data_IF_976855156293
#
_entry.id   IF_976855156293
#
_cell.length_a   1.000
_cell.length_b   1.000
_cell.length_c   1.000
_cell.angle_alpha   90.00
_cell.angle_beta   90.00
_cell.angle_gamma   90.00
#
_symmetry.space_group_name_H-M   'P 1'
#
loop_
_entity.id
_entity.type
_entity.pdbx_description
1 polymer ?
#
# COMPACT_ATOMS: atom_id res chain seq x y z
N UNK A 1 -15.95 15.06 -26.97
CA UNK A 1 -16.32 14.14 -26.29
C UNK A 1 -15.41 12.46 -25.91
N UNK A 2 -14.57 13.26 -26.42
CA UNK A 2 -13.42 11.70 -26.59
C UNK A 2 -12.15 12.25 -26.03
N UNK A 3 -11.80 13.30 -25.55
CA UNK A 3 -10.60 13.40 -25.09
C UNK A 3 -10.04 13.21 -23.51
N UNK A 4 -11.32 13.11 -22.76
CA UNK A 4 -11.30 13.06 -21.45
C UNK A 4 -10.30 11.58 -20.86
N UNK A 5 -10.26 10.61 -21.28
CA UNK A 5 -9.63 9.18 -20.98
C UNK A 5 -8.12 8.97 -21.11
N UNK A 6 -7.49 10.38 -22.47
CA UNK A 6 -6.21 9.88 -22.67
C UNK A 6 -5.28 10.32 -21.14
N UNK A 7 -5.44 11.02 -20.46
CA UNK A 7 -4.58 11.27 -19.23
C UNK A 7 -4.67 10.98 -18.28
N UNK A 8 -5.40 9.64 -17.60
CA UNK A 8 -5.94 9.17 -17.24
C UNK A 8 -5.33 7.25 -17.02
N UNK A 9 -4.10 7.56 -17.67
CA UNK A 9 -3.51 6.09 -18.29
C UNK A 9 -1.95 6.25 -18.31
N UNK A 10 -1.38 7.55 -17.59
CA UNK A 10 -0.34 7.69 -17.06
C UNK A 10 0.39 7.03 -15.98
N UNK A 11 -0.59 7.83 -15.09
CA UNK A 11 -0.63 7.74 -13.31
C UNK A 11 -0.55 6.42 -12.74
N UNK A 12 -1.04 5.62 -13.03
CA UNK A 12 -1.22 4.43 -12.36
C UNK A 12 -1.07 3.04 -12.47
N UNK A 13 -0.02 3.27 -13.96
CA UNK A 13 -0.23 1.62 -14.06
C UNK A 13 2.04 1.04 -13.79
N UNK A 14 2.06 1.31 -12.53
CA UNK A 14 3.31 0.92 -11.79
C UNK A 14 2.88 1.41 -10.16
N UNK A 15 2.48 -0.33 -9.45
CA UNK A 15 2.74 0.02 -8.05
C UNK A 15 4.16 0.26 -8.05
N UNK A 16 3.78 1.38 -7.00
CA UNK A 16 5.33 1.76 -6.28
C UNK A 16 6.16 0.43 -5.57
N UNK A 17 5.21 -0.46 -5.31
CA UNK A 17 5.73 -1.18 -4.41
C UNK A 17 6.64 -1.92 -5.42
N UNK A 18 6.99 -1.74 -6.76
CA UNK A 18 7.95 -2.42 -7.89
C UNK A 18 8.86 -1.74 -7.90
N UNK A 19 8.63 -0.13 -8.24
CA UNK A 19 9.69 0.32 -8.18
C UNK A 19 10.65 0.72 -7.17
N UNK A 20 10.57 -0.09 -5.64
CA UNK A 20 11.26 -0.21 -4.60
C UNK A 20 12.00 -1.71 -4.93
N UNK A 21 11.82 -2.38 -5.72
CA UNK A 21 12.86 -3.67 -6.38
C UNK A 21 13.83 -3.61 -7.05
N UNK A 22 14.48 -1.89 -7.62
CA UNK A 22 15.55 -1.94 -8.11
C UNK A 22 15.97 -0.44 -8.17
N UNK A 23 16.04 0.44 -6.90
CA UNK A 23 17.20 1.34 -7.37
C UNK A 23 17.86 1.68 -6.04
N UNK A 24 19.27 0.97 -6.34
CA UNK A 24 20.69 1.40 -5.25
C UNK A 24 20.14 0.85 -4.02
N UNK A 25 20.46 0.12 -3.81
CA UNK A 25 20.87 -0.88 -2.29
C UNK A 25 21.99 0.24 -1.03
N UNK A 26 21.60 1.05 -1.25
CA UNK A 26 22.44 2.11 -0.45
C UNK A 26 21.98 1.65 0.93
N UNK A 27 22.05 0.97 2.16
CA UNK A 27 21.20 1.06 3.14
C UNK A 27 22.08 2.53 3.74
N UNK A 28 20.85 3.35 4.49
CA UNK A 28 21.87 4.51 5.18
C UNK A 28 21.55 4.12 6.65
N UNK A 29 22.68 4.02 7.73
CA UNK A 29 22.61 4.21 8.41
C UNK A 29 21.34 5.16 9.23
N UNK A 30 20.96 4.82 10.09
CA UNK A 30 20.01 5.92 10.86
C UNK A 30 19.88 5.31 12.26
N UNK A 31 20.62 6.37 12.78
CA UNK A 31 20.05 6.35 14.76
C UNK A 31 19.06 6.89 15.30
N UNK A 32 18.59 5.53 16.12
CA UNK A 32 17.13 5.53 16.64
C UNK A 32 17.51 5.53 18.24
N UNK A 33 16.59 6.25 18.83
CA UNK A 33 16.36 6.14 20.12
C UNK A 33 15.16 5.62 20.79
N UNK A 34 15.27 4.60 21.24
CA UNK A 34 14.72 3.66 21.94
C UNK A 34 14.16 3.57 23.50
N UNK A 35 13.51 3.12 23.98
CA UNK A 35 13.82 2.72 25.43
C UNK A 35 14.24 1.85 26.10
N UNK A 36 15.36 2.01 27.06
CA UNK A 36 16.20 1.43 27.18
C UNK A 36 15.63 -0.27 27.65
N UNK A 37 14.22 -0.52 28.15
CA UNK A 37 13.74 -1.59 28.77
C UNK A 37 13.37 -2.24 27.12
N UNK A 38 13.24 -1.64 26.20
CA UNK A 38 12.93 -2.35 24.77
C UNK A 38 14.31 -2.63 24.32
N UNK A 39 15.10 -2.21 24.50
CA UNK A 39 16.51 -2.62 24.06
C UNK A 39 16.98 -3.95 24.57
N UNK A 40 16.92 -4.01 25.79
CA UNK A 40 17.52 -5.37 26.59
C UNK A 40 16.17 -6.24 26.35
N UNK A 41 14.94 -6.19 26.57
CA UNK A 41 14.50 -6.82 26.13
C UNK A 41 14.73 -7.91 24.46
N UNK A 42 15.17 -6.75 23.49
CA UNK A 42 15.07 -7.07 21.95
C UNK A 42 16.21 -7.85 22.01
N UNK A 43 17.48 -7.00 22.62
CA UNK A 43 18.81 -7.98 22.98
C UNK A 43 18.55 -9.25 23.84
N UNK A 44 17.66 -9.81 24.50
CA UNK A 44 17.60 -10.89 25.40
C UNK A 44 17.10 -11.72 24.22
N UNK A 45 16.06 -11.68 23.32
CA UNK A 45 15.27 -12.50 22.56
C UNK A 45 16.04 -12.55 21.09
N UNK A 46 17.37 -11.94 21.07
CA UNK A 46 18.29 -11.85 20.16
C UNK A 46 17.67 -10.64 18.25
N UNK A 47 17.09 -10.31 18.48
CA UNK A 47 16.19 -9.69 17.61
C UNK A 47 16.76 -8.71 16.98
N UNK A 48 16.62 -8.83 15.40
CA UNK A 48 17.46 -7.84 14.26
C UNK A 48 16.70 -6.37 14.37
N UNK A 49 16.90 -5.71 15.20
CA UNK A 49 16.36 -4.42 14.88
C UNK A 49 15.84 -4.03 14.20
N UNK A 50 17.21 -3.75 13.31
CA UNK A 50 17.39 -2.88 11.73
C UNK A 50 16.06 -3.48 10.64
N UNK A 51 15.89 -5.39 11.17
CA UNK A 51 14.96 -5.72 9.96
C UNK A 51 13.51 -5.67 10.35
N UNK A 52 13.58 -5.48 11.98
CA UNK A 52 12.10 -5.50 12.90
C UNK A 52 11.59 -4.12 12.08
N UNK A 53 12.38 -3.21 12.56
CA UNK A 53 11.97 -1.62 12.59
C UNK A 53 11.45 -1.44 11.01
N UNK A 54 12.66 -2.01 9.92
CA UNK A 54 12.05 -1.73 8.59
C UNK A 54 11.08 -2.37 7.98
N UNK A 55 10.50 -3.82 8.65
CA UNK A 55 9.54 -3.94 8.82
C UNK A 55 8.14 -3.35 9.02
N UNK A 56 8.65 -2.48 10.70
CA UNK A 56 7.13 -2.15 10.65
C UNK A 56 6.66 -1.39 9.76
N UNK A 57 7.72 0.23 9.56
CA UNK A 57 7.81 1.14 8.70
C UNK A 57 7.37 0.92 7.74
N UNK A 58 7.39 -0.38 6.83
CA UNK A 58 7.08 -0.85 6.04
C UNK A 58 5.49 -1.24 6.11
N UNK A 59 4.95 -1.35 6.83
CA UNK A 59 3.62 -1.66 7.03
C UNK A 59 2.74 -0.27 7.07
N UNK A 60 3.48 0.61 8.31
CA UNK A 60 2.74 1.73 8.31
C UNK A 60 2.83 2.38 7.34
N UNK A 61 3.62 2.56 6.16
CA UNK A 61 3.97 3.01 4.92
C UNK A 61 2.60 2.61 4.14
N UNK A 62 2.78 1.06 3.91
CA UNK A 62 1.46 0.86 3.46
C UNK A 62 0.09 0.44 3.73
N UNK A 63 -0.18 1.20 4.97
CA UNK A 63 -1.44 1.32 5.89
C UNK A 63 -1.83 2.78 5.76
N UNK A 64 -0.76 3.58 5.67
CA UNK A 64 -1.17 5.35 5.08
C UNK A 64 -1.63 5.27 3.64
N UNK A 65 -0.68 4.37 2.88
CA UNK A 65 -1.14 4.99 1.44
C UNK A 65 -2.11 4.19 0.95
N UNK A 66 -2.60 3.05 1.75
CA UNK A 66 -4.22 2.23 1.73
C UNK A 66 -4.93 3.56 1.65
N UNK A 67 -5.03 3.77 2.80
CA UNK A 67 -6.06 4.83 3.39
C UNK A 67 -6.23 6.25 2.55
N UNK A 68 -5.08 6.73 1.94
CA UNK A 68 -4.95 7.75 0.93
C UNK A 68 -5.79 6.96 -0.31
N UNK A 69 -5.29 6.23 -0.74
CA UNK A 69 -5.52 5.58 -2.32
C UNK A 69 -7.36 5.39 -2.08
N UNK A 70 -7.24 5.00 -0.42
CA UNK A 70 -9.25 4.69 -0.49
C UNK A 70 -9.89 6.18 -0.87
N UNK A 71 -9.15 7.12 -0.19
CA UNK A 71 -10.11 8.66 -0.13
C UNK A 71 -10.20 9.28 -1.48
N UNK A 72 -8.72 9.43 -2.20
CA UNK A 72 -8.46 9.48 -3.55
C UNK A 72 -9.22 8.53 -4.63
N UNK A 73 -9.98 7.44 -4.15
CA UNK A 73 -10.36 6.50 -5.55
C UNK A 73 -11.90 6.12 -4.98
N UNK A 74 -12.31 7.03 -3.95
CA UNK A 74 -14.22 6.79 -2.95
C UNK A 74 -14.75 7.12 -4.46
N UNK A 75 -14.86 8.44 -4.68
CA UNK A 75 -16.12 8.93 -5.78
C UNK A 75 -15.59 7.98 -7.32
N UNK A 76 -14.41 7.07 -7.68
CA UNK A 76 -14.38 6.20 -8.92
C UNK A 76 -15.12 4.76 -8.25
N UNK A 77 -15.05 4.57 -6.80
CA UNK A 77 -15.53 3.44 -6.57
C UNK A 77 -17.19 3.17 -6.20
N UNK A 78 -17.50 4.17 -5.86
CA UNK A 78 -18.60 4.53 -5.85
C UNK A 78 -19.57 4.50 -6.90
N UNK A 79 -18.85 5.42 -8.25
CA UNK A 79 -19.55 5.44 -9.15
C UNK A 79 -19.33 3.99 -9.93
N UNK A 80 -18.42 2.65 -9.69
CA UNK A 80 -18.74 1.89 -10.20
C UNK A 80 -19.65 0.65 -9.16
N UNK A 81 -19.61 0.66 -8.03
CA UNK A 81 -20.59 0.31 -7.34
C UNK A 81 -21.87 0.42 -8.02
N UNK A 82 -22.62 2.16 -8.26
CA UNK A 82 -23.43 2.24 -8.67
C UNK A 82 -23.79 1.60 -9.84
N UNK A 83 -23.12 1.72 -10.97
CA UNK A 83 -23.10 0.95 -12.24
C UNK A 83 -22.95 -0.55 -11.84
N UNK A 84 -22.80 -1.28 -10.95
CA UNK A 84 -23.02 -2.75 -10.56
C UNK A 84 -24.47 -2.75 -10.61
N UNK A 85 -25.11 -2.38 -9.33
CA UNK A 85 -26.37 -1.81 -8.80
C UNK A 85 -27.20 -2.00 -9.74
N UNK A 86 -26.56 -1.18 -10.66
CA UNK A 86 -27.86 -0.80 -11.42
C UNK A 86 -27.53 -1.93 -13.23
N UNK A 87 -26.72 -2.92 -13.36
CA UNK A 87 -26.41 -3.28 -14.50
C UNK A 87 -26.29 -4.45 -14.30
N UNK A 88 -25.72 -5.40 -12.83
CA UNK A 88 -25.73 -6.42 -12.48
C UNK A 88 -24.22 -6.16 -12.83
N UNK A 89 -23.58 -7.52 -11.92
CA UNK A 89 -22.14 -7.45 -11.41
C UNK A 89 -21.75 -8.67 -13.09
N UNK A 90 -20.24 -8.34 -13.14
CA UNK A 90 -20.08 -9.18 -14.15
C UNK A 90 -19.53 -10.48 -14.21
N UNK A 91 -19.56 -10.78 -12.45
CA UNK A 91 -19.64 -12.00 -12.01
C UNK A 91 -20.85 -13.19 -11.63
N UNK A 92 -22.14 -12.38 -11.58
CA UNK A 92 -23.45 -13.05 -11.24
C UNK A 92 -23.58 -13.95 -11.95
N UNK A 93 -22.97 -14.40 -13.16
CA UNK A 93 -23.24 -15.82 -13.30
C UNK A 93 -22.28 -16.67 -13.07
N UNK A 94 -21.40 -16.45 -12.19
CA UNK A 94 -20.40 -17.04 -11.20
C UNK A 94 -21.19 -17.38 -9.73
N UNK A 95 -21.95 -16.41 -8.96
CA UNK A 95 -22.09 -17.08 -7.81
C UNK A 95 -23.19 -17.90 -7.89
N UNK A 96 -22.79 -19.42 -7.71
CA UNK A 96 -23.71 -20.50 -7.35
C UNK A 96 -23.84 -20.21 -5.94
N UNK A 97 -25.10 -20.79 -5.51
CA UNK A 97 -25.20 -21.22 -4.01
C UNK A 97 -24.71 -22.02 -3.23
#
# INVERSE_FOLDING_TARGET
MLNYYATLRQFMRIPMGVLMRGANSIKKSVNVSLSPVILEEARRLKLNLSAVLTAALQEQFREHRHAEWLEENKASIDAINQWVDENGSFSDFQRSF
#
